data_IF_482857474532
#
_entry.id   IF_482857474532
#
_cell.length_a   1.000
_cell.length_b   1.000
_cell.length_c   1.000
_cell.angle_alpha   90.00
_cell.angle_beta   90.00
_cell.angle_gamma   90.00
#
_symmetry.space_group_name_H-M   'P 1'
#
loop_
_entity.id
_entity.type
_entity.pdbx_description
1 polymer ?
#
# COMPACT_ATOMS: atom_id res chain seq x y z
N UNK A 1 -8.05 -7.70 -18.91
CA UNK A 1 -7.97 -6.81 -19.38
C UNK A 1 -8.78 -5.76 -20.21
N UNK A 2 -9.81 -6.30 -20.72
CA UNK A 2 -11.10 -6.29 -21.27
C UNK A 2 -11.15 -4.74 -20.49
N UNK A 3 -11.46 -5.67 -18.88
CA UNK A 3 -12.21 -4.26 -18.00
C UNK A 3 -11.86 -2.97 -18.15
N UNK A 4 -10.15 -3.38 -18.00
CA UNK A 4 -9.33 -1.92 -17.62
C UNK A 4 -9.27 -1.59 -19.06
N UNK A 5 -9.12 -1.62 -20.14
CA UNK A 5 -9.57 -1.01 -21.66
C UNK A 5 -10.76 -0.41 -21.73
N UNK A 6 -11.57 -0.63 -20.98
CA UNK A 6 -13.00 -0.14 -21.26
C UNK A 6 -13.74 1.01 -20.19
N UNK A 7 -12.66 0.83 -19.02
CA UNK A 7 -12.73 1.50 -18.17
C UNK A 7 -12.13 2.87 -18.48
N UNK A 8 -10.71 2.56 -18.95
CA UNK A 8 -10.07 3.54 -19.20
C UNK A 8 -10.45 4.55 -20.93
N UNK A 9 -11.42 3.53 -21.59
CA UNK A 9 -11.92 4.37 -23.36
C UNK A 9 -13.40 5.03 -22.19
N UNK A 10 -13.87 4.61 -21.42
CA UNK A 10 -15.37 5.20 -20.78
C UNK A 10 -14.92 6.68 -19.61
N UNK A 11 -13.25 6.25 -19.43
CA UNK A 11 -12.67 7.74 -18.36
C UNK A 11 -13.53 7.58 -17.51
N UNK A 12 -13.49 6.43 -16.49
CA UNK A 12 -14.34 5.40 -15.57
C UNK A 12 -12.54 5.33 -14.24
N UNK A 13 -12.32 6.30 -13.88
CA UNK A 13 -11.11 6.42 -12.94
C UNK A 13 -11.37 5.66 -11.95
N UNK A 14 -12.70 5.06 -11.26
CA UNK A 14 -13.07 4.44 -10.03
C UNK A 14 -12.38 2.84 -10.51
N UNK A 15 -13.14 2.20 -11.53
CA UNK A 15 -12.79 0.55 -12.24
C UNK A 15 -11.31 1.04 -12.62
N UNK A 16 -11.22 1.57 -13.13
CA UNK A 16 -9.40 1.91 -13.61
C UNK A 16 -8.77 1.61 -12.38
N UNK A 17 -8.53 2.57 -11.33
CA UNK A 17 -8.02 2.04 -10.44
C UNK A 17 -7.73 1.27 -9.98
N UNK A 18 -9.38 0.32 -9.45
CA UNK A 18 -9.57 -1.07 -8.58
C UNK A 18 -9.00 -1.52 -9.94
N UNK A 19 -9.03 -1.82 -11.08
CA UNK A 19 -8.70 -2.97 -12.50
C UNK A 19 -7.21 -3.17 -12.10
N UNK A 20 -6.13 -1.73 -12.18
CA UNK A 20 -5.12 -1.62 -12.53
C UNK A 20 -4.29 -2.70 -10.83
N UNK A 21 -4.90 -1.48 -9.58
CA UNK A 21 -4.47 -2.14 -8.55
C UNK A 21 -4.68 -3.59 -7.88
N UNK A 22 -5.61 -4.30 -8.59
CA UNK A 22 -5.71 -6.16 -8.59
C UNK A 22 -4.81 -6.68 -9.58
N UNK A 23 -4.30 -5.83 -10.88
CA UNK A 23 -2.89 -6.49 -11.74
C UNK A 23 -2.01 -6.71 -10.90
N UNK A 24 -1.61 -5.56 -10.29
CA UNK A 24 -0.16 -4.90 -9.20
C UNK A 24 -0.11 -6.12 -8.13
N UNK A 25 -1.56 -6.77 -7.26
CA UNK A 25 -1.91 -7.48 -6.77
C UNK A 25 -1.12 -9.11 -7.19
N UNK A 26 -1.88 -9.37 -7.98
CA UNK A 26 -1.70 -10.32 -9.13
C UNK A 26 -0.15 -10.86 -9.23
N UNK A 27 0.79 -9.44 -9.65
CA UNK A 27 1.74 -9.47 -10.27
C UNK A 27 2.86 -10.03 -8.62
N UNK A 28 2.82 -9.47 -7.39
CA UNK A 28 3.33 -9.66 -6.86
C UNK A 28 2.94 -10.90 -5.91
N UNK A 29 1.78 -11.46 -6.40
CA UNK A 29 1.73 -13.31 -5.70
C UNK A 29 2.23 -13.70 -6.85
N UNK A 30 2.67 -13.78 -7.87
CA UNK A 30 3.27 -14.01 -8.86
C UNK A 30 4.76 -14.23 -8.68
N UNK A 31 5.23 -13.18 -8.23
CA UNK A 31 6.59 -13.18 -7.72
C UNK A 31 6.85 -13.47 -6.76
N UNK A 32 6.10 -13.78 -5.46
CA UNK A 32 6.40 -14.23 -4.12
C UNK A 32 7.60 -15.27 -4.26
N UNK A 33 7.64 -16.04 -4.83
CA UNK A 33 8.31 -17.32 -4.89
C UNK A 33 9.92 -16.86 -5.63
N UNK A 34 10.10 -16.10 -6.24
CA UNK A 34 11.22 -15.86 -7.45
C UNK A 34 12.34 -14.77 -6.31
N UNK A 35 13.38 -14.83 -6.24
CA UNK A 35 14.13 -14.24 -6.02
C UNK A 35 14.38 -12.34 -6.71
N UNK A 36 14.20 -11.69 -5.74
CA UNK A 36 14.03 -10.30 -5.62
C UNK A 36 14.92 -9.57 -4.75
N UNK A 37 15.47 -8.67 -5.59
CA UNK A 37 16.47 -7.75 -5.05
C UNK A 37 15.45 -6.65 -3.44
N UNK A 38 13.99 -6.21 -4.16
CA UNK A 38 13.19 -5.80 -3.12
C UNK A 38 12.18 -6.65 -2.60
N UNK A 39 12.05 -6.65 -1.62
CA UNK A 39 10.99 -7.73 -1.00
C UNK A 39 9.46 -7.43 -1.64
N UNK A 40 8.53 -8.53 -2.02
CA UNK A 40 7.55 -8.41 -2.55
C UNK A 40 6.44 -8.22 -1.41
N UNK A 41 6.80 -7.87 -0.64
CA UNK A 41 5.76 -6.84 0.49
C UNK A 41 5.86 -5.33 0.30
N UNK A 42 7.13 -5.10 -0.02
CA UNK A 42 7.11 -2.91 -0.66
C UNK A 42 6.20 -3.06 -1.86
N UNK A 43 6.07 -4.18 -2.67
CA UNK A 43 4.62 -4.20 -3.55
C UNK A 43 3.53 -4.15 -2.47
N UNK A 44 3.59 -5.09 -2.02
CA UNK A 44 2.17 -5.28 -1.08
C UNK A 44 2.03 -3.70 -0.21
N UNK A 45 2.48 -3.42 -0.16
CA UNK A 45 2.25 -1.82 1.02
C UNK A 45 1.94 -0.89 -0.04
N UNK A 46 2.49 -0.57 -1.52
CA UNK A 46 1.82 0.11 -2.72
C UNK A 46 0.37 -0.14 -2.67
N UNK A 47 -0.07 -1.60 -3.37
CA UNK A 47 -1.20 -2.27 -3.08
C UNK A 47 -2.20 -1.88 -2.25
N UNK A 48 -1.76 -1.70 -0.97
CA UNK A 48 -2.94 -1.43 -0.14
C UNK A 48 -2.95 0.10 0.29
N UNK A 49 -1.88 1.04 0.45
CA UNK A 49 -2.05 2.44 0.04
C UNK A 49 -2.97 2.39 -0.87
N UNK A 50 -3.08 1.81 -2.13
CA UNK A 50 -3.83 2.50 -2.95
C UNK A 50 -5.45 1.49 -2.60
N UNK A 51 -5.43 0.97 -2.17
CA UNK A 51 -6.70 0.45 -1.49
C UNK A 51 -7.28 1.54 -0.92
N UNK A 52 -6.22 2.08 0.27
CA UNK A 52 -6.81 3.22 0.66
C UNK A 52 -7.26 4.00 0.59
N UNK A 53 -6.48 4.76 -0.48
CA UNK A 53 -7.21 5.58 -1.55
C UNK A 53 -8.70 5.45 -2.13
N UNK A 54 -8.56 4.51 -3.25
CA UNK A 54 -10.27 3.81 -3.55
C UNK A 54 -11.54 3.84 -2.91
N UNK A 55 -10.98 3.00 -1.65
CA UNK A 55 -12.09 2.99 -0.37
C UNK A 55 -12.85 4.20 0.30
N UNK A 56 -11.44 5.39 0.53
CA UNK A 56 -12.01 6.72 0.97
C UNK A 56 -12.94 7.30 0.42
N UNK A 57 -13.08 7.08 -0.79
CA UNK A 57 -14.62 7.93 -1.04
C UNK A 57 -15.26 7.47 -1.40
N UNK A 58 -15.49 6.27 -1.22
CA UNK A 58 -16.88 5.68 -1.11
C UNK A 58 -17.33 5.36 0.24
N UNK A 59 -16.96 5.94 1.37
CA UNK A 59 -17.42 5.79 2.92
C UNK A 59 -17.27 4.18 3.17
N UNK A 60 -16.89 3.53 2.81
CA UNK A 60 -16.66 1.99 3.18
C UNK A 60 -15.66 1.80 4.29
N UNK A 61 -15.84 1.91 5.47
CA UNK A 61 -15.20 2.14 6.75
C UNK A 61 -14.85 0.33 6.98
N UNK A 62 -15.70 -0.62 6.72
CA UNK A 62 -15.10 -1.76 7.32
C UNK A 62 -13.86 -2.17 6.03
N UNK A 63 -13.88 -1.77 5.00
CA UNK A 63 -12.66 -2.07 3.61
C UNK A 63 -11.63 -0.88 4.35
N UNK A 64 -11.66 -0.01 4.83
CA UNK A 64 -10.63 1.36 5.28
C UNK A 64 -10.18 0.19 6.54
N UNK A 65 -10.63 0.03 7.44
CA UNK A 65 -10.34 -0.77 8.87
C UNK A 65 -9.48 -2.16 8.58
N UNK A 66 -10.10 -2.92 7.46
CA UNK A 66 -9.63 -4.43 6.67
C UNK A 66 -8.30 -3.88 6.29
N UNK A 67 -8.02 -3.01 5.46
CA UNK A 67 -6.76 -2.43 4.55
C UNK A 67 -5.70 -2.08 5.65
N UNK A 68 -6.17 -1.01 6.53
CA UNK A 68 -5.25 -0.84 7.62
C UNK A 68 -4.55 -2.05 8.38
N UNK A 69 -5.33 -2.68 8.37
CA UNK A 69 -4.79 -4.30 9.22
C UNK A 69 -3.97 -4.98 8.31
N UNK A 70 -3.94 -4.98 7.21
CA UNK A 70 -3.41 -5.67 5.95
C UNK A 70 -2.17 -4.66 5.84
N UNK A 71 -2.24 -3.55 5.70
CA UNK A 71 -0.98 -2.61 5.84
C UNK A 71 0.32 -3.14 7.22
N UNK A 72 -0.61 -2.78 8.16
CA UNK A 72 0.25 -3.16 9.25
C UNK A 72 0.73 -4.42 9.70
N UNK A 73 -0.13 -5.59 9.21
CA UNK A 73 0.89 -7.16 9.28
C UNK A 73 1.55 -7.00 7.99
N UNK A 74 1.77 -6.78 6.67
CA UNK A 74 2.51 -6.36 6.17
C UNK A 74 3.91 -5.76 6.34
N UNK A 75 4.08 -4.22 7.16
CA UNK A 75 4.97 -3.53 7.30
C UNK A 75 5.43 -4.72 8.60
N UNK A 76 5.30 -5.19 9.54
CA UNK A 76 5.61 -6.12 10.65
C UNK A 76 6.50 -7.09 9.89
N UNK A 77 6.16 -7.83 8.86
CA UNK A 77 6.97 -8.89 8.16
C UNK A 77 8.22 -8.19 7.48
N UNK A 78 8.42 -7.19 6.80
CA UNK A 78 9.41 -6.28 6.37
C UNK A 78 10.46 -5.32 6.92
N UNK A 79 9.98 -4.99 7.97
CA UNK A 79 10.57 -3.98 8.90
C UNK A 79 11.55 -4.75 9.63
N UNK A 80 11.76 -6.21 10.06
CA UNK A 80 13.23 -6.61 10.19
C UNK A 80 14.32 -6.38 9.17
N UNK A 81 14.09 -6.70 7.73
CA UNK A 81 15.25 -6.46 6.67
C UNK A 81 15.22 -5.24 6.46
N UNK A 82 14.26 -4.03 6.89
CA UNK A 82 14.74 -2.71 6.96
C UNK A 82 15.62 -2.06 7.98
N UNK A 83 15.66 -2.88 9.05
CA UNK A 83 16.57 -2.61 9.94
C UNK A 83 17.61 -3.43 9.36
N UNK A 84 17.92 -4.58 8.90
CA UNK A 84 18.74 -4.94 8.77
C UNK A 84 19.77 -4.29 7.81
N UNK A 85 18.94 -3.73 6.37
CA UNK A 85 20.00 -2.66 5.76
C UNK A 85 20.39 -1.35 6.34
N UNK A 86 20.46 -1.27 7.73
CA UNK A 86 20.45 -0.18 8.76
C UNK A 86 20.09 0.97 8.83
N UNK A 87 19.03 1.00 7.96
CA UNK A 87 17.86 1.96 8.10
C UNK A 87 16.91 2.35 8.97
N UNK A 88 17.78 2.45 10.46
CA UNK A 88 16.16 2.72 11.57
C UNK A 88 15.78 4.07 11.16
N UNK A 89 16.04 5.00 10.63
CA UNK A 89 15.24 6.09 10.23
C UNK A 89 13.74 5.84 9.56
N UNK A 90 14.45 4.92 8.28
CA UNK A 90 13.16 4.74 8.00
C UNK A 90 11.98 4.08 8.64
N UNK A 91 12.40 3.03 9.33
CA UNK A 91 11.89 2.25 10.36
C UNK A 91 10.97 2.59 11.31
N UNK A 92 11.50 3.57 11.96
CA UNK A 92 10.74 4.39 12.98
C UNK A 92 9.65 5.32 12.16
N UNK A 93 10.10 5.95 11.19
CA UNK A 93 9.43 6.73 10.45
C UNK A 93 7.65 6.13 9.59
N UNK A 94 8.16 4.76 9.18
CA UNK A 94 7.08 4.09 9.24
C UNK A 94 6.39 3.56 9.99
N UNK A 95 7.34 3.34 11.36
CA UNK A 95 6.65 2.89 12.59
C UNK A 95 5.59 4.00 12.89
N UNK A 96 5.65 5.29 13.18
CA UNK A 96 4.64 6.19 13.28
C UNK A 96 3.70 6.32 12.18
N UNK A 97 3.84 5.92 10.81
CA UNK A 97 2.73 6.18 9.78
C UNK A 97 1.77 4.99 10.39
N UNK A 98 2.40 4.19 10.34
CA UNK A 98 1.10 2.56 10.38
C UNK A 98 0.67 2.73 12.02
N UNK A 99 1.47 2.83 13.18
CA UNK A 99 0.82 3.93 14.45
C UNK A 99 -0.59 4.69 14.30
N UNK A 100 -0.34 5.77 13.57
CA UNK A 100 -1.35 6.93 13.35
C UNK A 100 -2.72 6.06 12.26
N UNK A 101 -2.27 5.41 11.15
CA UNK A 101 -3.06 4.60 10.14
C UNK A 101 -3.86 3.44 11.14
N UNK A 102 -3.45 3.16 11.78
CA UNK A 102 -4.29 2.16 13.20
C UNK A 102 -5.00 3.06 14.11
N UNK A 103 -5.02 3.88 14.40
CA UNK A 103 -5.79 4.88 15.38
C UNK A 103 -6.85 5.69 14.53
N UNK A 104 -6.84 5.56 13.03
CA UNK A 104 -7.85 6.31 12.18
C UNK A 104 -9.01 6.02 12.13
N UNK A 105 -9.84 7.00 12.73
CA UNK A 105 -11.01 6.32 12.70
C UNK A 105 -12.47 7.19 12.04
N UNK A 106 -11.83 8.46 11.50
CA UNK A 106 -11.98 9.62 10.47
C UNK A 106 -11.81 9.33 9.22
N UNK A 107 -12.77 9.87 8.17
CA UNK A 107 -12.40 9.97 6.79
C UNK A 107 -10.87 10.71 6.53
N UNK A 108 -11.22 11.52 7.02
CA UNK A 108 -10.11 12.95 6.92
C UNK A 108 -8.37 12.30 7.43
N UNK A 109 -8.50 11.88 8.66
CA UNK A 109 -7.36 11.08 9.21
C UNK A 109 -7.10 10.09 8.00
N UNK A 110 -7.52 9.15 7.16
CA UNK A 110 -7.42 7.64 6.32
C UNK A 110 -6.71 8.83 5.20
N UNK A 111 -7.17 10.03 5.08
CA UNK A 111 -6.77 10.96 3.43
C UNK A 111 -5.69 11.20 4.16
N UNK A 112 -5.60 11.90 5.10
CA UNK A 112 -4.09 12.38 5.62
C UNK A 112 -2.89 11.15 5.70
N UNK A 113 -3.58 10.37 6.33
CA UNK A 113 -1.87 9.09 6.48
C UNK A 113 -1.77 8.28 5.07
N UNK A 114 -2.81 8.43 4.42
CA UNK A 114 -2.55 8.17 2.93
C UNK A 114 -1.52 8.40 2.40
N UNK A 115 -1.46 9.87 2.32
CA UNK A 115 -0.86 10.92 1.76
C UNK A 115 0.89 11.17 2.20
N UNK A 116 0.56 10.93 3.70
CA UNK A 116 2.18 10.81 3.79
C UNK A 116 2.84 9.45 3.94
N UNK A 117 1.97 7.86 3.53
CA UNK A 117 2.13 6.64 3.15
C UNK A 117 2.63 6.58 2.02
N UNK A 118 2.14 7.63 0.54
CA UNK A 118 2.93 7.37 -0.71
C UNK A 118 4.06 7.92 -0.46
N UNK A 119 4.05 9.46 0.32
CA UNK A 119 5.66 9.67 0.02
C UNK A 119 7.25 9.09 0.45
N UNK A 120 6.35 8.21 1.94
CA UNK A 120 7.63 7.36 2.14
C UNK A 120 7.84 6.34 1.44
N UNK A 121 6.10 5.84 1.08
CA UNK A 121 7.08 4.51 -0.16
C UNK A 121 8.17 4.52 -0.78
N UNK A 122 8.51 5.60 -1.41
CA UNK A 122 9.34 6.04 -2.55
C UNK A 122 10.50 5.93 -1.63
N UNK A 123 10.77 6.54 -0.14
CA UNK A 123 12.31 5.98 0.37
C UNK A 123 12.20 4.96 0.86
N UNK A 124 11.36 3.88 1.41
CA UNK A 124 11.14 2.67 1.53
C UNK A 124 11.97 1.79 0.36
N UNK A 125 11.21 2.10 -0.37
CA UNK A 125 11.94 1.03 -1.95
C UNK A 125 13.48 1.36 -2.10
N UNK A 126 14.16 2.62 -1.74
CA UNK A 126 15.62 2.89 -1.81
C UNK A 126 16.17 2.32 -0.96
N UNK A 127 15.70 1.47 0.44
CA UNK A 127 16.30 1.15 1.37
C UNK A 127 16.48 -0.07 0.65
N UNK A 128 16.20 -0.87 -0.40
CA UNK A 128 16.29 -2.09 -0.26
C UNK A 128 16.94 -2.23 -2.07
N UNK A 129 17.64 -0.78 -2.95
CA UNK A 129 18.38 -0.55 -3.45
C UNK A 129 19.63 -0.61 -4.06
#
# INVERSE_FOLDING_TARGET
MYLLDNAIDNKDAQIAMRTANQITFIVAKMNKNFPKKIPVEVTLLNYYERELEIWIPTGNKPWLSKTSKNINRTWLSIRPLVLAHGDTREAHKFDLLINTLNHASLFNEYTQITTLLQKEQDNLEKVFQ
#
